data_IF_011174507044
#
_entry.id   IF_011174507044
#
_cell.length_a   1.000
_cell.length_b   1.000
_cell.length_c   1.000
_cell.angle_alpha   90.00
_cell.angle_beta   90.00
_cell.angle_gamma   90.00
#
_symmetry.space_group_name_H-M   'P 1'
#
loop_
_entity.id
_entity.type
_entity.pdbx_description
1 polymer ?
#
# COMPACT_ATOMS: atom_id res chain seq x y z
N UNK A 1 -14.01 16.15 21.09
CA UNK A 1 -12.72 16.66 20.53
C UNK A 1 -12.70 15.61 18.80
N UNK A 2 -12.37 16.52 17.91
CA UNK A 2 -12.20 15.59 16.25
C UNK A 2 -11.34 14.86 16.63
N UNK A 3 -11.77 13.67 15.76
CA UNK A 3 -10.65 12.28 15.06
C UNK A 3 -11.29 12.06 13.96
N UNK A 4 -10.22 11.48 13.34
CA UNK A 4 -9.89 11.33 12.09
C UNK A 4 -9.70 10.04 12.02
N UNK A 5 -10.82 8.93 10.69
CA UNK A 5 -10.66 7.59 10.63
C UNK A 5 -9.35 7.11 9.66
N UNK A 6 -8.44 6.06 10.04
CA UNK A 6 -7.24 5.82 9.30
C UNK A 6 -7.48 4.41 9.10
N UNK A 7 -6.74 3.59 8.72
CA UNK A 7 -6.38 2.50 8.03
C UNK A 7 -5.05 2.16 7.66
N UNK A 8 -4.56 0.94 8.51
CA UNK A 8 -3.48 0.51 8.10
C UNK A 8 -3.47 -1.41 7.91
N UNK A 9 -2.75 -1.81 7.22
CA UNK A 9 -2.82 -2.97 6.72
C UNK A 9 -1.42 -3.49 7.65
N UNK A 10 -1.91 -4.70 8.46
CA UNK A 10 -1.07 -5.29 9.54
C UNK A 10 -1.63 -4.57 11.52
N UNK A 11 -0.51 -4.83 11.96
CA UNK A 11 -0.98 -4.33 13.62
C UNK A 11 -0.71 -3.18 13.43
N UNK A 12 -1.65 -2.56 15.03
CA UNK A 12 -1.67 -1.03 15.12
C UNK A 12 -0.72 -0.73 16.16
N UNK A 13 -0.03 -1.67 16.56
CA UNK A 13 1.73 -1.57 17.61
C UNK A 13 2.54 -0.72 17.14
N UNK A 14 2.68 0.08 17.97
CA UNK A 14 4.12 0.49 17.32
C UNK A 14 5.46 -0.34 16.83
N UNK A 15 6.19 -0.64 15.32
CA UNK A 15 7.02 -0.98 14.68
C UNK A 15 8.59 -0.85 14.66
N UNK A 16 9.26 -1.34 14.93
CA UNK A 16 10.70 -0.55 14.69
C UNK A 16 10.62 -0.34 13.26
N UNK A 17 11.64 1.04 13.04
CA UNK A 17 11.77 1.63 11.78
C UNK A 17 12.97 1.47 11.57
N UNK A 18 13.42 1.78 10.09
CA UNK A 18 14.61 2.35 9.96
C UNK A 18 15.21 3.71 10.00
N UNK A 19 14.22 4.29 11.11
CA UNK A 19 14.09 5.77 10.91
C UNK A 19 14.58 6.59 9.64
N UNK A 20 15.04 8.50 9.78
CA UNK A 20 15.51 8.62 9.15
C UNK A 20 16.84 8.88 8.43
N UNK A 21 16.94 8.73 7.70
CA UNK A 21 18.57 8.56 6.55
C UNK A 21 18.57 9.96 6.09
N UNK A 22 19.36 10.82 6.55
CA UNK A 22 19.66 11.79 5.89
C UNK A 22 20.48 12.09 4.48
N UNK A 23 21.07 10.89 4.06
CA UNK A 23 22.01 10.32 3.42
C UNK A 23 20.78 10.04 2.29
N UNK A 24 19.33 9.77 1.88
CA UNK A 24 18.22 9.66 1.60
C UNK A 24 16.93 10.26 1.98
N UNK A 25 16.83 11.33 2.07
CA UNK A 25 16.19 12.19 2.55
C UNK A 25 14.55 12.24 2.10
N UNK A 26 14.17 10.97 1.48
CA UNK A 26 12.84 10.76 1.06
C UNK A 26 11.66 10.57 1.70
N UNK A 27 10.53 11.02 0.56
CA UNK A 27 9.72 10.46 1.67
C UNK A 27 8.94 9.13 2.51
N UNK A 28 9.79 8.37 1.47
CA UNK A 28 9.93 6.79 2.17
C UNK A 28 11.42 6.85 3.19
N UNK A 29 11.61 7.87 3.50
CA UNK A 29 12.51 7.57 4.97
C UNK A 29 11.83 8.16 6.47
N UNK A 30 11.25 7.03 7.19
CA UNK A 30 10.75 7.28 8.14
C UNK A 30 11.02 8.22 9.17
N UNK A 31 10.24 9.19 9.44
CA UNK A 31 10.79 10.57 10.15
C UNK A 31 11.05 10.13 11.80
N UNK A 32 10.81 9.13 12.14
CA UNK A 32 10.69 8.04 13.57
C UNK A 32 11.58 6.77 13.73
N UNK A 33 12.28 6.41 14.25
CA UNK A 33 13.01 4.91 14.83
C UNK A 33 11.51 4.22 14.67
N UNK A 34 10.76 4.65 15.44
CA UNK A 34 9.54 3.66 16.13
C UNK A 34 7.98 4.19 15.61
N UNK A 35 6.92 3.82 14.94
CA UNK A 35 5.77 4.19 14.65
C UNK A 35 4.94 2.85 13.61
N UNK A 36 4.24 3.76 13.25
CA UNK A 36 3.17 2.91 12.39
C UNK A 36 3.18 3.88 10.90
N UNK A 37 3.07 3.52 9.25
CA UNK A 37 2.68 4.31 8.64
C UNK A 37 1.12 3.88 8.26
N UNK A 38 -0.06 4.77 7.92
CA UNK A 38 -1.47 4.61 8.03
C UNK A 38 -2.33 5.53 7.03
N UNK A 39 -2.71 5.08 6.71
CA UNK A 39 -3.39 5.88 5.43
C UNK A 39 -5.23 6.64 5.98
N UNK A 40 -5.33 7.81 5.18
CA UNK A 40 -6.76 8.22 5.55
C UNK A 40 -7.29 7.10 5.11
N UNK A 41 -8.76 7.28 5.58
CA UNK A 41 -9.58 6.16 5.42
C UNK A 41 -10.04 6.43 4.14
N UNK A 42 -10.54 7.53 3.22
CA UNK A 42 -10.69 7.84 1.92
C UNK A 42 -9.63 8.21 1.05
N UNK A 43 -8.71 7.76 1.07
CA UNK A 43 -7.35 7.60 0.84
C UNK A 43 -6.29 7.00 0.94
N UNK A 44 -7.06 5.66 0.02
CA UNK A 44 -6.36 4.18 0.28
C UNK A 44 -5.35 4.10 -1.37
N UNK A 45 -3.97 3.99 -1.05
CA UNK A 45 -3.16 3.73 -2.31
C UNK A 45 -2.68 1.85 -1.38
N UNK A 46 -2.92 1.51 -3.11
CA UNK A 46 -2.84 0.06 -2.32
C UNK A 46 -1.21 -0.11 -3.03
N UNK A 47 -0.24 0.35 -4.31
CA UNK A 47 1.24 0.32 -4.19
C UNK A 47 2.13 0.40 -2.97
N UNK A 48 1.48 1.14 -2.10
CA UNK A 48 2.19 1.51 -0.67
C UNK A 48 2.12 0.49 0.28
N UNK A 49 1.50 -0.45 0.15
CA UNK A 49 1.31 -1.89 0.44
C UNK A 49 1.79 -3.28 0.25
N UNK A 50 3.05 -2.98 0.59
CA UNK A 50 3.89 -4.61 -0.06
C UNK A 50 3.63 -5.59 0.47
N UNK A 51 3.34 -6.41 -0.81
CA UNK A 51 3.10 -7.43 -1.39
C UNK A 51 4.24 -8.82 -0.38
N UNK A 52 4.96 -8.31 -0.73
CA UNK A 52 6.64 -9.52 0.13
C UNK A 52 7.45 -8.82 0.95
N UNK A 53 7.82 -9.30 1.45
CA UNK A 53 8.99 -9.04 2.45
C UNK A 53 10.25 -9.82 2.60
N UNK A 54 11.35 -8.87 1.96
CA UNK A 54 12.85 -9.42 2.07
C UNK A 54 13.91 -9.71 3.29
N UNK A 55 12.84 -10.92 4.35
CA UNK A 55 13.68 -10.92 5.54
C UNK A 55 15.35 -10.80 5.99
N UNK A 56 15.80 -11.55 4.98
CA UNK A 56 17.44 -12.01 4.64
C UNK A 56 17.84 -11.13 3.43
N UNK A 57 18.73 -9.90 3.76
CA UNK A 57 19.50 -8.91 2.81
C UNK A 57 20.47 -10.19 1.75
N UNK A 58 21.01 -11.50 2.97
CA UNK A 58 22.07 -12.02 2.45
C UNK A 58 21.03 -13.61 1.18
N UNK A 59 19.65 -13.83 1.40
CA UNK A 59 19.70 -14.92 0.98
C UNK A 59 18.40 -14.21 -0.10
N UNK A 60 18.36 -13.15 -0.09
CA UNK A 60 17.26 -12.67 -0.87
C UNK A 60 15.61 -13.10 -0.69
N UNK A 61 15.53 -13.96 -0.01
CA UNK A 61 14.31 -14.58 0.31
C UNK A 61 13.12 -13.69 0.63
N UNK A 62 12.00 -14.10 -0.29
CA UNK A 62 10.68 -13.48 -0.06
C UNK A 62 9.82 -14.10 0.82
N UNK A 63 9.49 -13.73 1.05
CA UNK A 63 8.22 -14.33 2.26
C UNK A 63 6.99 -12.97 2.15
N UNK A 64 5.52 -13.42 2.60
CA UNK A 64 4.55 -12.46 2.42
C UNK A 64 4.45 -11.56 3.39
N UNK A 65 4.18 -10.47 2.75
CA UNK A 65 3.88 -9.42 4.00
C UNK A 65 2.69 -9.34 5.26
N UNK A 66 2.95 -9.20 6.48
CA UNK A 66 1.96 -9.54 7.39
C UNK A 66 0.21 -9.32 6.75
N UNK A 67 0.00 -8.38 6.38
CA UNK A 67 -0.64 -7.60 5.94
C UNK A 67 -1.79 -9.02 3.87
N UNK A 68 -0.66 -9.71 3.91
CA UNK A 68 -1.09 -10.86 3.00
C UNK A 68 -1.48 -12.32 3.21
N UNK A 69 -2.06 -12.65 2.60
CA UNK A 69 -2.28 -13.74 2.63
C UNK A 69 -2.85 -14.50 1.24
N UNK A 70 -2.55 -15.49 0.62
CA UNK A 70 -2.86 -16.44 -0.34
C UNK A 70 -4.11 -16.41 -0.51
N UNK A 71 -5.05 -16.54 -1.78
CA UNK A 71 -6.23 -16.99 -2.19
C UNK A 71 -6.32 -18.11 -1.65
N UNK A 72 -7.75 -18.79 -1.70
CA UNK A 72 -7.75 -20.14 -1.54
C UNK A 72 -9.38 -20.54 -1.83
N UNK A 73 -9.03 -21.63 -2.67
CA UNK A 73 -10.32 -21.82 -2.96
C UNK A 73 -11.41 -22.67 -1.99
N UNK A 74 -12.15 -22.96 -2.35
CA UNK A 74 -13.61 -23.29 -1.14
C UNK A 74 -13.46 -24.88 -0.59
N UNK A 75 -12.25 -25.44 -0.91
CA UNK A 75 -11.79 -26.68 -0.17
C UNK A 75 -10.40 -26.14 0.84
N UNK A 76 -10.39 -25.30 0.80
CA UNK A 76 -9.10 -24.62 1.74
C UNK A 76 -7.67 -24.29 0.92
N UNK A 77 -7.32 -25.01 -0.48
CA UNK A 77 -6.08 -25.17 -1.19
C UNK A 77 -5.60 -23.50 -1.87
N UNK A 78 -4.35 -23.55 -1.45
CA UNK A 78 -3.86 -22.24 -2.29
C UNK A 78 -3.98 -22.02 -3.76
N UNK A 79 -4.47 -21.30 -4.24
CA UNK A 79 -4.79 -21.29 -5.88
C UNK A 79 -3.73 -20.02 -6.39
N UNK A 80 -3.25 -21.35 -7.09
CA UNK A 80 -1.82 -21.47 -8.08
C UNK A 80 -2.08 -21.23 -9.16
N UNK A 81 -1.69 -19.95 -10.31
CA UNK A 81 -1.81 -20.09 -11.31
C UNK A 81 -1.10 -20.81 -11.98
N UNK A 82 -0.98 -21.32 -13.00
CA UNK A 82 0.24 -22.31 -14.38
C UNK A 82 -0.05 -20.77 -15.26
N UNK A 83 1.30 -21.06 -16.61
CA UNK A 83 1.22 -20.27 -17.73
C UNK A 83 0.28 -20.40 -18.35
N UNK A 84 -0.38 -20.84 -18.61
CA UNK A 84 -1.72 -20.54 -19.81
C UNK A 84 -3.06 -20.12 -18.89
N UNK A 85 -3.21 -20.35 -17.76
CA UNK A 85 -4.26 -19.43 -16.69
C UNK A 85 -3.62 -18.02 -16.70
N UNK A 86 -2.61 -17.51 -16.44
CA UNK A 86 -2.02 -16.41 -16.39
C UNK A 86 -2.16 -15.33 -17.96
N UNK A 87 -1.99 -16.25 -18.90
CA UNK A 87 -2.27 -15.36 -20.40
C UNK A 87 -3.96 -15.35 -20.82
N UNK A 88 -4.73 -15.66 -19.77
CA UNK A 88 -6.19 -15.84 -19.71
C UNK A 88 -6.47 -16.83 -20.97
N UNK A 89 -5.18 -17.70 -21.68
CA UNK A 89 -5.73 -18.88 -22.81
C UNK A 89 -6.69 -19.86 -22.13
N UNK A 90 -6.79 -19.93 -20.55
CA UNK A 90 -7.63 -20.89 -19.49
C UNK A 90 -8.14 -20.22 -18.70
N UNK A 91 -9.61 -20.58 -18.58
CA UNK A 91 -10.17 -20.21 -17.49
C UNK A 91 -10.04 -20.20 -16.14
N UNK A 92 -10.34 -19.50 -15.47
CA UNK A 92 -9.92 -19.73 -14.02
C UNK A 92 -11.41 -20.48 -13.56
N UNK A 93 -11.77 -21.61 -11.80
CA UNK A 93 -12.50 -21.56 -11.67
C UNK A 93 -13.85 -20.22 -11.40
N UNK A 94 -15.06 -20.39 -11.38
CA UNK A 94 -16.18 -19.25 -11.67
C UNK A 94 -15.72 -18.35 -10.08
N UNK A 95 -15.85 -19.36 -9.11
CA UNK A 95 -15.24 -18.62 -7.70
C UNK A 95 -14.14 -17.96 -7.47
N UNK A 96 -12.94 -18.33 -8.24
CA UNK A 96 -12.07 -17.70 -8.47
C UNK A 96 -12.11 -16.33 -9.48
N UNK A 97 -12.97 -16.60 -10.54
CA UNK A 97 -12.83 -15.52 -11.42
C UNK A 97 -13.80 -14.01 -10.73
N UNK A 98 -15.15 -15.11 -10.25
CA UNK A 98 -15.47 -13.35 -9.08
C UNK A 98 -14.53 -12.94 -8.26
N UNK A 99 -13.59 -13.77 -7.98
CA UNK A 99 -12.50 -12.74 -7.05
C UNK A 99 -11.77 -11.78 -7.91
N UNK A 100 -11.07 -12.46 -8.82
CA UNK A 100 -10.11 -11.59 -9.60
C UNK A 100 -10.40 -10.96 -10.48
N UNK A 101 -11.52 -11.37 -11.28
CA UNK A 101 -11.74 -10.95 -12.45
C UNK A 101 -13.34 -10.04 -12.03
N UNK A 102 -13.21 -9.47 -10.86
CA UNK A 102 -14.58 -8.91 -10.10
C UNK A 102 -14.56 -7.41 -11.53
N UNK A 103 -15.87 -7.67 -12.10
CA UNK A 103 -16.57 -6.82 -13.00
C UNK A 103 -17.43 -5.29 -12.54
N UNK A 104 -17.59 -5.60 -11.44
CA UNK A 104 -18.01 -4.34 -11.11
C UNK A 104 -17.29 -2.82 -10.25
N UNK A 105 -16.80 -2.68 -11.29
CA UNK A 105 -15.97 -1.09 -11.18
C UNK A 105 -17.33 -0.01 -11.52
N UNK A 106 -17.82 0.04 -10.28
CA UNK A 106 -19.04 1.33 -10.10
C UNK A 106 -17.69 2.44 -9.76
N UNK A 107 -17.28 3.17 -10.50
CA UNK A 107 -16.39 4.68 -10.27
C UNK A 107 -16.90 5.49 -8.91
N UNK A 108 -18.19 5.20 -9.13
CA UNK A 108 -19.01 6.15 -8.04
C UNK A 108 -19.52 5.56 -6.79
N UNK A 109 -18.94 4.20 -6.89
CA UNK A 109 -18.92 3.14 -5.09
C UNK A 109 -17.24 3.20 -4.71
N UNK A 110 -17.49 4.48 -4.02
CA UNK A 110 -15.73 4.36 -3.94
C UNK A 110 -15.32 3.55 -2.39
N UNK A 111 -16.25 3.13 -1.55
CA UNK A 111 -15.46 2.66 -0.34
C UNK A 111 -16.43 1.16 0.26
N UNK A 112 -16.86 0.49 -0.78
CA UNK A 112 -18.25 -0.64 -0.15
C UNK A 112 -16.98 -2.16 -0.41
N UNK A 113 -16.23 -2.19 -1.34
CA UNK A 113 -15.98 -3.60 -1.94
C UNK A 113 -14.42 -3.45 -2.82
N UNK A 114 -14.02 -2.58 -2.48
CA UNK A 114 -12.48 -2.43 -3.36
C UNK A 114 -11.41 -3.21 -2.82
N UNK A 115 -11.54 -2.87 -1.69
CA UNK A 115 -10.44 -3.66 -0.80
C UNK A 115 -10.56 -5.18 -0.68
N UNK A 116 -11.78 -5.82 -0.54
CA UNK A 116 -12.47 -7.08 -0.22
C UNK A 116 -11.76 -7.82 -0.66
N UNK A 117 -11.57 -7.51 -2.68
CA UNK A 117 -11.41 -8.19 -3.57
C UNK A 117 -10.28 -7.86 -3.99
N UNK A 118 -8.86 -6.92 -3.96
CA UNK A 118 -7.72 -6.82 -4.23
C UNK A 118 -6.88 -7.56 -4.11
N UNK A 119 -7.12 -8.77 -5.22
CA UNK A 119 -6.35 -10.00 -5.89
C UNK A 119 -4.82 -9.78 -6.60
N UNK A 120 -3.84 -9.68 -6.09
CA UNK A 120 -2.37 -9.76 -6.96
C UNK A 120 -2.29 -11.08 -7.36
N UNK A 121 -1.56 -11.18 -8.69
CA UNK A 121 -0.95 -12.56 -8.75
C UNK A 121 0.90 -12.18 -8.73
N UNK A 122 1.72 -12.98 -7.88
CA UNK A 122 2.65 -12.99 -7.68
C UNK A 122 3.28 -14.27 -7.50
N UNK A 123 4.76 -14.07 -8.75
CA UNK A 123 5.63 -15.05 -8.51
C UNK A 123 6.68 -15.25 -7.70
N UNK A 124 7.32 -16.07 -6.94
CA UNK A 124 7.82 -16.04 -5.78
C UNK A 124 9.67 -16.17 -6.56
N UNK A 125 10.49 -15.41 -6.75
CA UNK A 125 11.63 -15.50 -7.22
C UNK A 125 12.65 -16.54 -5.61
N UNK A 126 12.87 -17.36 -6.62
CA UNK A 126 14.05 -18.55 -6.22
C UNK A 126 15.37 -17.92 -6.64
N UNK A 127 16.04 -17.10 -6.17
CA UNK A 127 16.92 -16.76 -6.52
C UNK A 127 18.08 -15.91 -7.52
N UNK A 128 19.16 -15.66 -8.06
CA UNK A 128 19.75 -14.79 -9.24
C UNK A 128 19.67 -15.60 -10.29
N UNK A 129 19.32 -15.35 -11.54
CA UNK A 129 19.44 -15.85 -13.00
C UNK A 129 19.59 -14.24 -13.37
N UNK A 130 21.08 -13.69 -13.89
CA UNK A 130 21.48 -13.04 -14.65
C UNK A 130 20.49 -13.25 -16.14
N UNK A 131 19.99 -13.67 -16.55
CA UNK A 131 18.59 -14.16 -17.75
C UNK A 131 17.38 -13.98 -18.31
N UNK A 132 17.21 -13.06 -18.93
CA UNK A 132 15.81 -12.73 -18.96
C UNK A 132 15.35 -13.90 -19.79
N UNK A 133 15.67 -15.46 -19.44
CA UNK A 133 15.42 -16.60 -20.21
C UNK A 133 13.68 -17.30 -20.02
N UNK A 134 13.10 -16.54 -20.79
CA UNK A 134 11.56 -16.89 -21.26
C UNK A 134 11.82 -18.60 -20.58
N UNK A 135 11.97 -19.19 -21.33
CA UNK A 135 11.98 -20.72 -20.73
C UNK A 135 12.22 -21.47 -19.24
N UNK A 136 13.08 -20.12 -19.04
CA UNK A 136 13.83 -20.49 -17.45
C UNK A 136 12.45 -19.87 -16.90
N UNK A 137 11.38 -19.07 -17.28
CA UNK A 137 10.71 -18.35 -16.37
C UNK A 137 9.34 -19.97 -16.67
N UNK A 138 9.14 -20.19 -17.81
CA UNK A 138 8.45 -20.97 -18.41
C UNK A 138 7.85 -22.19 -17.57
N UNK A 139 9.33 -22.84 -17.39
CA UNK A 139 9.46 -24.05 -16.31
C UNK A 139 9.40 -24.16 -15.13
N UNK A 140 9.46 -22.78 -14.59
CA UNK A 140 9.60 -22.55 -13.23
C UNK A 140 8.04 -21.45 -12.92
N UNK A 141 7.15 -21.07 -13.53
CA UNK A 141 6.31 -20.29 -13.16
C UNK A 141 5.08 -21.71 -12.43
N UNK A 142 5.47 -23.00 -12.24
CA UNK A 142 4.75 -23.29 -11.08
C UNK A 142 4.35 -22.94 -9.75
N UNK A 143 4.30 -21.93 -9.56
CA UNK A 143 4.71 -21.45 -8.08
C UNK A 143 4.13 -19.87 -8.33
N UNK A 144 3.30 -19.22 -9.17
CA UNK A 144 2.70 -18.02 -9.34
C UNK A 144 1.35 -18.42 -8.06
N UNK A 145 1.28 -17.68 -7.20
CA UNK A 145 0.00 -17.67 -6.18
C UNK A 145 -0.74 -16.20 -6.36
N UNK A 146 -1.98 -16.92 -6.54
CA UNK A 146 -3.05 -15.43 -6.08
C UNK A 146 -2.83 -14.93 -4.34
N UNK A 147 -2.22 -14.07 -4.62
CA UNK A 147 -2.82 -13.19 -3.09
C UNK A 147 -3.66 -12.23 -2.60
N UNK A 148 -3.90 -12.25 -1.75
CA UNK A 148 -5.24 -10.76 -1.19
C UNK A 148 -4.82 -10.37 0.12
N UNK A 149 -5.15 -9.25 -0.07
CA UNK A 149 -4.84 -8.25 1.39
C UNK A 149 -5.56 -8.72 2.29
N UNK A 150 -5.35 -9.18 4.09
CA UNK A 150 -5.81 -9.10 5.01
C UNK A 150 -6.40 -7.91 4.98
N UNK A 151 -8.48 -7.91 5.64
CA UNK A 151 -8.72 -7.30 6.11
C UNK A 151 -7.74 -5.89 7.04
N UNK A 152 -7.48 -4.58 6.75
CA UNK A 152 -6.86 -3.81 7.11
C UNK A 152 -7.71 -3.24 8.87
N UNK A 153 -7.11 -2.68 9.85
CA UNK A 153 -7.63 -2.13 10.94
C UNK A 153 -7.59 -0.40 10.61
N UNK A 154 -9.15 -0.82 10.68
CA UNK A 154 -9.55 1.02 11.27
C UNK A 154 -9.51 1.09 12.23
N UNK A 155 -9.03 2.74 12.41
CA UNK A 155 -9.29 3.06 14.12
C UNK A 155 -9.63 4.89 14.03
N UNK A 156 -9.32 5.42 14.89
CA UNK A 156 -9.54 6.75 15.11
C UNK A 156 -7.99 7.27 15.84
N UNK A 157 -7.84 8.42 15.31
CA UNK A 157 -6.92 8.85 15.23
C UNK A 157 -6.76 10.37 15.68
N UNK A 158 -6.37 11.41 16.64
CA UNK A 158 -6.42 12.63 16.97
C UNK A 158 -5.11 13.38 17.59
N UNK A 159 -3.91 12.29 17.23
CA UNK A 159 -2.95 13.15 18.03
C UNK A 159 -1.75 13.45 16.96
N UNK A 160 -0.75 13.73 17.15
CA UNK A 160 0.44 14.52 15.85
C UNK A 160 0.71 13.55 15.19
N UNK A 161 0.88 13.77 13.98
CA UNK A 161 1.18 12.86 13.11
C UNK A 161 2.05 13.69 11.72
N UNK A 162 3.10 12.91 11.27
CA UNK A 162 3.81 13.40 10.24
C UNK A 162 2.68 12.87 8.89
N UNK A 163 3.52 14.17 8.12
CA UNK A 163 2.35 13.83 6.53
C UNK A 163 3.58 15.23 5.59
N UNK A 164 3.43 15.10 4.32
CA UNK A 164 4.11 15.06 3.39
C UNK A 164 2.74 15.99 2.43
N UNK A 165 1.40 16.77 3.04
CA UNK A 165 1.19 17.66 2.27
C UNK A 165 0.99 18.61 1.90
N UNK A 166 2.44 19.50 2.39
CA UNK A 166 3.14 20.38 1.56
C UNK A 166 3.33 20.36 -0.21
N UNK A 167 3.51 18.54 -0.39
CA UNK A 167 3.30 18.39 -1.99
C UNK A 167 2.05 19.35 -2.56
N UNK A 168 0.87 19.29 -2.13
CA UNK A 168 -0.27 19.67 -2.46
C UNK A 168 -0.57 21.40 -1.99
N UNK A 169 -0.42 21.50 -1.27
CA UNK A 169 -0.67 22.59 -0.45
C UNK A 169 0.00 23.23 0.58
N UNK A 170 0.53 24.88 0.44
CA UNK A 170 1.44 25.31 1.37
C UNK A 170 0.99 25.27 2.74
N UNK A 171 2.02 24.39 3.77
CA UNK A 171 1.43 24.55 5.11
C UNK A 171 2.23 25.89 6.01
N UNK A 172 1.72 26.36 6.55
CA UNK A 172 2.33 27.63 7.36
C UNK A 172 3.20 27.62 8.02
N UNK A 173 4.58 27.76 7.97
CA UNK A 173 5.81 27.87 9.11
C UNK A 173 5.04 27.35 10.74
N UNK A 174 3.99 28.45 10.63
CA UNK A 174 3.69 28.07 12.49
C UNK A 174 2.80 27.30 12.97
N UNK A 175 2.46 26.10 11.73
CA UNK A 175 1.26 25.31 12.38
C UNK A 175 2.08 23.77 11.77
N UNK A 176 3.67 23.79 11.96
CA UNK A 176 4.55 22.73 11.72
C UNK A 176 5.17 22.77 12.85
N UNK A 177 4.86 21.65 14.09
CA UNK A 177 5.68 21.39 15.10
C UNK A 177 7.12 21.21 15.15
N UNK A 178 7.19 20.62 13.84
CA UNK A 178 8.77 19.77 13.74
C UNK A 178 9.24 19.32 12.22
N UNK A 179 10.22 19.31 11.08
CA UNK A 179 10.67 19.15 10.11
C UNK A 179 11.74 17.97 10.15
N UNK A 180 11.79 16.77 9.46
CA UNK A 180 12.53 15.83 9.30
C UNK A 180 12.93 15.59 7.76
N UNK A 181 13.66 15.92 7.10
CA UNK A 181 13.93 15.95 5.64
C UNK A 181 12.47 16.23 5.11
N UNK A 182 11.63 15.60 4.29
CA UNK A 182 10.05 15.81 3.85
C UNK A 182 9.11 15.68 4.64
N UNK A 183 9.48 15.43 5.65
CA UNK A 183 8.19 15.04 6.29
C UNK A 183 7.93 16.25 7.51
N UNK A 184 6.93 16.49 7.66
CA UNK A 184 6.44 17.71 8.54
C UNK A 184 5.17 17.40 9.57
N UNK A 185 6.03 16.87 11.06
CA UNK A 185 4.68 17.16 12.03
C UNK A 185 3.79 17.90 12.54
N UNK A 186 2.98 17.33 12.10
CA UNK A 186 1.38 18.52 12.36
C UNK A 186 0.59 18.43 13.86
N UNK A 187 0.15 19.43 14.56
CA UNK A 187 -0.69 18.67 15.64
C UNK A 187 -2.37 18.42 14.71
N UNK A 188 -3.17 17.48 15.07
CA UNK A 188 -4.45 16.83 14.37
C UNK A 188 -5.12 17.47 13.83
N UNK A 189 -5.62 19.10 14.49
CA UNK A 189 -6.13 19.98 13.65
C UNK A 189 -5.84 20.77 12.53
N UNK A 190 -4.56 21.26 12.72
CA UNK A 190 -3.31 21.72 11.94
C UNK A 190 -3.51 20.73 10.03
N UNK A 191 -3.44 19.21 10.76
CA UNK A 191 -3.22 17.78 9.60
C UNK A 191 -4.58 18.01 9.20
N UNK A 192 -5.67 17.98 9.78
CA UNK A 192 -7.09 18.12 9.32
C UNK A 192 -7.76 19.05 8.53
N UNK A 193 -6.76 20.06 8.43
CA UNK A 193 -6.86 21.50 7.73
C UNK A 193 -6.28 21.31 6.50
N UNK A 194 -5.18 21.24 6.72
CA UNK A 194 -4.33 21.41 5.28
C UNK A 194 -4.85 19.42 4.47
N UNK A 195 -5.40 18.97 5.33
CA UNK A 195 -5.90 17.53 4.23
C UNK A 195 -6.91 17.68 3.69
N UNK A 196 -8.21 18.34 4.36
CA UNK A 196 -9.55 19.24 4.14
C UNK A 196 -8.53 19.79 2.72
N UNK A 197 -7.99 20.54 2.45
CA UNK A 197 -7.63 21.40 1.09
C UNK A 197 -6.36 20.48 -0.02
N UNK A 198 -5.64 20.01 0.57
CA UNK A 198 -5.29 18.70 -0.43
C UNK A 198 -6.07 17.72 -0.80
N UNK A 199 -7.18 17.28 -0.28
CA UNK A 199 -8.35 16.81 -1.01
C UNK A 199 -8.97 17.39 -1.89
N UNK A 200 -9.30 18.78 -1.75
CA UNK A 200 -10.05 19.80 -2.60
C UNK A 200 -9.08 19.65 -3.93
N UNK A 201 -8.03 20.33 -3.49
CA UNK A 201 -6.76 20.38 -4.66
C UNK A 201 -6.81 19.14 -5.38
N UNK A 202 -7.16 17.87 -5.30
CA UNK A 202 -6.95 16.95 -5.79
C UNK A 202 -8.09 16.42 -6.45
N UNK A 203 -9.22 16.82 -6.14
CA UNK A 203 -11.00 16.50 -6.98
C UNK A 203 -10.98 17.40 -8.34
N UNK A 204 -11.27 16.35 -9.12
CA UNK A 204 -10.61 16.47 -10.32
C UNK A 204 -9.43 16.06 -11.69
N UNK A 205 -8.69 15.92 -10.73
CA UNK A 205 -6.93 15.48 -11.37
C UNK A 205 -7.49 13.88 -11.76
N UNK A 206 -8.01 13.51 -12.78
CA UNK A 206 -8.54 12.23 -13.22
C UNK A 206 -6.76 12.08 -13.66
N UNK A 207 -6.25 10.52 -13.17
CA UNK A 207 -5.34 10.19 -13.71
C UNK A 207 -5.38 10.07 -15.15
N UNK A 208 -5.62 10.85 -16.19
CA UNK A 208 -5.45 10.56 -17.60
C UNK A 208 -4.14 9.73 -18.29
N UNK A 209 -3.00 10.03 -17.62
CA UNK A 209 -1.93 9.54 -17.88
C UNK A 209 -1.26 8.67 -17.28
N UNK A 210 -0.96 7.45 -18.35
CA UNK A 210 -0.26 6.24 -18.02
C UNK A 210 1.32 6.83 -17.64
N UNK A 211 1.84 7.73 -17.38
CA UNK A 211 2.93 8.72 -16.97
C UNK A 211 3.00 8.27 -15.45
N UNK A 212 3.52 7.53 -14.99
CA UNK A 212 3.92 7.08 -13.51
C UNK A 212 4.28 7.93 -12.36
N UNK A 213 4.85 9.37 -13.38
CA UNK A 213 5.71 10.61 -12.59
C UNK A 213 4.96 11.92 -11.68
N UNK A 214 3.47 11.81 -11.36
CA UNK A 214 2.94 13.07 -10.85
C UNK A 214 1.60 12.78 -9.86
N UNK A 215 1.86 12.38 -8.65
CA UNK A 215 1.12 12.77 -7.37
C UNK A 215 -0.04 11.65 -7.39
N UNK A 216 0.58 10.69 -7.18
CA UNK A 216 -0.47 9.36 -6.71
C UNK A 216 -0.77 9.74 -5.09
N UNK A 217 -1.99 9.09 -4.43
CA UNK A 217 -2.28 9.26 -3.10
C UNK A 217 -1.59 8.94 -1.88
N UNK A 218 -0.24 8.55 -2.65
CA UNK A 218 0.94 8.07 -1.43
C UNK A 218 1.54 9.55 -0.58
N UNK A 219 1.46 10.63 -0.53
CA UNK A 219 1.60 11.87 0.36
C UNK A 219 0.73 12.31 0.95
N UNK A 220 -0.68 11.00 0.82
CA UNK A 220 -1.45 11.86 2.36
C UNK A 220 -1.28 10.34 3.09
N UNK A 221 -0.32 9.29 3.02
CA UNK A 221 0.02 8.37 4.00
C UNK A 221 0.89 9.41 5.27
N UNK A 222 0.53 8.34 6.29
CA UNK A 222 0.82 9.38 7.37
C UNK A 222 1.79 8.49 8.56
N UNK A 223 2.64 8.96 8.87
CA UNK A 223 3.59 8.83 10.22
C UNK A 223 3.77 9.06 11.50
N UNK A 224 2.65 8.08 12.19
CA UNK A 224 2.04 7.92 13.85
C UNK A 224 3.21 7.71 14.57
N UNK A 225 3.81 8.39 15.50
CA UNK A 225 4.93 7.50 16.22
C UNK A 225 4.68 7.17 17.60
N UNK A 226 3.35 7.58 18.15
CA UNK A 226 2.32 7.44 19.11
C UNK A 226 0.94 6.41 19.37
N UNK A 227 1.14 5.21 19.08
CA UNK A 227 0.08 4.22 18.54
C UNK A 227 -1.07 3.45 19.88
#
# INVERSE_FOLDING_TARGET
MKTYRFIRFGGLSSVPQKGYNPDMPTFHSPPARRGIYALPYDRLEHFLIPLISVRNKKTKRETLHPSIEYLRDSKGNKVLLNWEQRLGRVELPEEIQKLYYNPHYDPKSLWSDKYKNYVHSYTFWKGNTNSEDYKFEEENFKHEALLKYKKPKVFEYNGNLWCHLNCYVPIKRKDIIKERGDWLLLDFNSWLKYYTYAKEWNKGKVYETRNHDNYCWDYFEVFIEKV
#
